data_IF_226180777642
#
_entry.id   IF_226180777642
#
_cell.length_a   1.000
_cell.length_b   1.000
_cell.length_c   1.000
_cell.angle_alpha   90.00
_cell.angle_beta   90.00
_cell.angle_gamma   90.00
#
_symmetry.space_group_name_H-M   'P 1'
#
loop_
_entity.id
_entity.type
_entity.pdbx_description
1 polymer ?
#
# COMPACT_ATOMS: atom_id res chain seq x y z
N UNK A 1 -10.30 -10.06 2.75
CA UNK A 1 -9.05 -9.72 2.92
C UNK A 1 -9.01 -10.65 4.66
N UNK A 2 -7.90 -10.31 5.20
CA UNK A 2 -7.63 -10.54 6.80
C UNK A 2 -7.49 -9.47 7.40
N UNK A 3 -7.98 -9.46 8.67
CA UNK A 3 -7.87 -8.56 9.43
C UNK A 3 -6.18 -8.13 9.75
N UNK A 4 -6.08 -6.99 9.97
CA UNK A 4 -4.66 -6.59 10.05
C UNK A 4 -3.68 -7.14 11.22
N UNK A 5 -4.31 -7.69 12.37
CA UNK A 5 -4.16 -8.75 13.36
C UNK A 5 -3.35 -9.70 13.33
N UNK A 6 -4.21 -10.19 11.63
CA UNK A 6 -3.79 -11.64 11.69
C UNK A 6 -2.81 -12.32 10.32
N UNK A 7 -2.02 -10.78 9.77
CA UNK A 7 -1.46 -10.80 8.39
C UNK A 7 -0.09 -11.08 9.16
N UNK A 8 0.19 -11.67 8.85
CA UNK A 8 2.22 -11.84 8.81
C UNK A 8 2.74 -10.72 8.02
N UNK A 9 2.86 -9.85 8.15
CA UNK A 9 3.55 -8.79 7.39
C UNK A 9 4.96 -9.35 7.36
N UNK A 10 5.63 -8.28 5.93
CA UNK A 10 7.16 -9.01 5.73
C UNK A 10 7.79 -7.77 5.14
N UNK A 11 8.88 -7.19 5.94
CA UNK A 11 9.02 -6.02 5.62
C UNK A 11 9.89 -5.56 3.93
N UNK A 12 9.26 -4.82 2.85
CA UNK A 12 9.26 -4.72 2.14
C UNK A 12 8.61 -5.33 0.75
N UNK A 13 7.35 -6.45 1.49
CA UNK A 13 6.50 -6.67 0.57
C UNK A 13 5.42 -5.68 0.33
N UNK A 14 4.35 -5.78 -0.77
CA UNK A 14 3.31 -4.93 -1.21
C UNK A 14 1.55 -5.11 -0.40
N UNK A 15 1.44 -4.77 -0.01
CA UNK A 15 0.03 -5.26 1.27
C UNK A 15 -1.03 -4.61 0.55
N UNK A 16 -2.39 -4.95 0.14
CA UNK A 16 -3.21 -3.80 -0.50
C UNK A 16 -4.15 -3.90 0.92
N UNK A 17 -4.42 -2.71 1.60
CA UNK A 17 -5.24 -2.47 2.38
C UNK A 17 -6.76 -1.47 2.48
N UNK A 18 -7.65 -1.94 3.28
CA UNK A 18 -9.12 -1.84 2.88
C UNK A 18 -9.97 -1.68 4.56
N UNK A 19 -10.47 -0.69 4.56
CA UNK A 19 -11.74 -0.38 5.90
C UNK A 19 -12.74 -1.70 5.60
N UNK A 20 -12.94 -2.32 5.08
CA UNK A 20 -14.37 -3.14 4.31
C UNK A 20 -13.47 -4.57 4.07
N UNK A 21 -13.92 -5.80 4.40
CA UNK A 21 -12.83 -6.92 4.51
C UNK A 21 -13.39 -7.68 3.19
N UNK A 22 -14.66 -7.68 2.56
CA UNK A 22 -14.63 -7.94 0.97
C UNK A 22 -14.98 -6.49 -0.03
N UNK A 23 -13.75 -6.34 -0.17
CA UNK A 23 -13.17 -5.13 -1.26
C UNK A 23 -14.40 -5.22 -2.80
N UNK A 24 -14.66 -4.31 -3.12
CA UNK A 24 -15.40 -3.58 -4.26
C UNK A 24 -15.03 -3.36 -4.91
N UNK A 25 -14.33 -2.37 -4.93
CA UNK A 25 -13.35 -1.82 -5.74
C UNK A 25 -11.82 -1.18 -5.53
N UNK A 26 -10.47 -2.09 -5.89
CA UNK A 26 -9.79 -1.65 -5.50
C UNK A 26 -9.28 -0.15 -6.00
N UNK A 27 -9.79 0.75 -6.20
CA UNK A 27 -9.30 2.49 -6.52
C UNK A 27 -9.45 3.05 -4.87
N UNK A 28 -10.56 2.86 -4.23
CA UNK A 28 -10.99 2.80 -3.02
C UNK A 28 -9.78 2.36 -1.93
N UNK A 29 -9.07 1.33 -2.40
CA UNK A 29 -8.13 0.90 -1.51
C UNK A 29 -6.48 1.59 -1.38
N UNK A 30 -5.95 1.27 -0.06
CA UNK A 30 -4.92 2.19 -0.11
C UNK A 30 -3.51 0.78 -0.48
N UNK A 31 -2.73 1.20 -1.37
CA UNK A 31 -1.46 0.30 -1.51
C UNK A 31 -0.30 0.53 -0.72
N UNK A 32 0.47 -0.09 -0.08
CA UNK A 32 1.21 0.12 0.72
C UNK A 32 2.58 -0.99 0.92
N UNK A 33 4.08 -0.30 0.89
CA UNK A 33 4.91 -1.40 0.86
C UNK A 33 5.13 -1.06 2.46
N UNK A 34 5.23 -2.92 3.63
CA UNK A 34 5.19 -2.67 4.57
C UNK A 34 6.85 -2.52 5.22
N UNK A 35 6.97 -1.81 5.98
CA UNK A 35 8.34 -1.42 6.53
C UNK A 35 7.98 -2.01 8.24
N UNK A 36 7.63 -1.97 8.80
CA UNK A 36 7.64 -2.28 10.14
C UNK A 36 6.10 -1.68 11.11
N UNK A 37 6.08 -2.15 12.02
CA UNK A 37 5.32 -2.35 13.50
C UNK A 37 5.79 -1.80 14.49
N UNK A 38 5.38 -0.63 14.95
CA UNK A 38 5.99 0.00 16.31
C UNK A 38 4.65 0.48 17.32
N UNK A 39 4.55 -0.03 18.17
CA UNK A 39 3.39 0.80 19.20
C UNK A 39 2.40 -0.07 18.64
N UNK A 40 2.32 -1.03 17.68
CA UNK A 40 0.83 -1.40 17.39
C UNK A 40 0.72 -0.45 15.99
N UNK A 41 1.29 0.05 15.96
CA UNK A 41 0.92 0.81 14.51
C UNK A 41 2.03 0.29 13.13
N UNK A 42 1.12 0.07 12.40
CA UNK A 42 1.89 -0.25 11.02
C UNK A 42 2.44 0.97 10.03
N UNK A 43 3.70 0.78 9.92
CA UNK A 43 4.36 1.96 9.01
C UNK A 43 4.73 1.66 7.99
N UNK A 44 4.45 2.27 6.50
CA UNK A 44 4.54 2.00 4.97
C UNK A 44 5.59 3.13 4.82
N UNK A 45 6.71 2.23 4.18
CA UNK A 45 7.61 3.00 3.15
C UNK A 45 6.97 3.87 2.24
N UNK A 46 6.58 3.18 1.33
CA UNK A 46 5.33 3.73 0.38
C UNK A 46 3.84 3.46 0.50
N UNK A 47 3.62 4.80 0.62
CA UNK A 47 1.85 4.82 0.78
C UNK A 47 1.44 5.36 -0.70
N UNK A 48 0.10 4.63 -1.19
CA UNK A 48 -0.68 5.36 -2.85
C UNK A 48 -1.89 4.78 -2.38
N UNK A 49 -3.09 5.96 -2.95
CA UNK A 49 -4.59 5.57 -3.36
C UNK A 49 -4.40 5.77 -4.67
N UNK A 50 -5.41 5.33 -5.19
CA UNK A 50 -5.65 5.28 -6.63
C UNK A 50 -3.99 5.21 -7.23
N UNK A 51 -3.38 5.25 -7.04
CA UNK A 51 -1.61 4.77 -7.67
C UNK A 51 -1.22 6.30 -7.33
N UNK A 52 -1.87 7.11 -7.02
CA UNK A 52 -1.64 8.15 -6.24
C UNK A 52 -0.64 8.73 -5.18
N UNK A 53 1.07 8.78 -5.33
CA UNK A 53 2.04 8.85 -4.04
C UNK A 53 1.16 9.92 -2.87
N UNK A 54 1.19 9.02 -1.93
CA UNK A 54 0.73 10.02 -0.45
C UNK A 54 1.78 10.32 0.69
N UNK A 55 3.27 9.58 0.20
CA UNK A 55 4.50 9.66 1.02
C UNK A 55 5.18 8.39 1.00
N UNK A 56 6.11 8.69 2.35
CA UNK A 56 7.02 7.89 2.89
C UNK A 56 7.12 7.54 4.30
N UNK A 57 7.29 6.42 4.76
CA UNK A 57 7.74 6.00 6.16
C UNK A 57 6.39 6.71 7.02
N UNK A 58 5.06 6.84 6.82
CA UNK A 58 3.75 7.15 6.77
C UNK A 58 3.19 6.23 8.00
N UNK A 59 2.80 6.29 9.12
CA UNK A 59 1.38 5.43 9.86
C UNK A 59 0.46 4.87 8.81
N UNK A 60 -0.34 3.79 8.75
CA UNK A 60 -1.02 3.39 8.01
C UNK A 60 -2.52 4.03 8.72
N UNK A 61 -3.19 4.39 7.77
CA UNK A 61 -4.43 5.05 8.47
C UNK A 61 -5.11 4.50 9.73
N UNK A 62 -5.98 5.34 10.31
CA UNK A 62 -6.43 4.31 11.26
C UNK A 62 -7.77 4.02 10.71
N UNK A 63 -8.13 4.03 9.74
CA UNK A 63 -9.62 3.71 9.04
C UNK A 63 -9.16 1.92 8.40
N UNK A 64 -8.13 2.07 8.04
CA UNK A 64 -7.96 0.43 7.37
C UNK A 64 -7.77 -0.43 8.45
N UNK A 65 -8.89 -1.69 8.20
CA UNK A 65 -8.78 -2.56 8.99
C UNK A 65 -8.37 -4.34 8.56
N UNK A 66 -8.33 -3.89 7.30
CA UNK A 66 -7.76 -5.16 6.52
C UNK A 66 -7.01 -5.23 5.77
N UNK A 67 -6.07 -6.66 5.67
CA UNK A 67 -4.57 -6.31 4.94
C UNK A 67 -4.96 -7.83 3.93
N UNK A 68 -4.60 -7.54 2.82
CA UNK A 68 -3.80 -8.96 2.01
C UNK A 68 -2.53 -8.55 1.13
N UNK A 69 -1.79 -9.79 0.97
CA UNK A 69 -0.78 -9.39 0.07
C UNK A 69 -0.81 -9.20 -1.60
N UNK A 70 -0.23 -8.29 -1.73
CA UNK A 70 -0.19 -8.05 -3.07
C UNK A 70 0.19 -9.26 -4.10
N UNK A 71 -0.53 -9.81 -5.06
CA UNK A 71 0.01 -10.91 -6.11
C UNK A 71 1.41 -10.11 -7.01
N UNK A 72 1.97 -11.14 -7.69
CA UNK A 72 3.08 -10.52 -8.22
C UNK A 72 3.01 -10.05 -9.59
N UNK A 73 2.19 -9.91 -9.90
CA UNK A 73 1.67 -9.35 -10.77
C UNK A 73 0.87 -7.99 -10.65
N UNK A 74 0.11 -7.32 -9.18
CA UNK A 74 -0.03 -6.73 -8.69
C UNK A 74 1.25 -5.59 -8.47
N UNK A 75 2.19 -6.24 -7.84
CA UNK A 75 3.41 -5.52 -7.26
C UNK A 75 4.44 -5.34 -8.32
N UNK A 76 4.02 -6.00 -9.52
CA UNK A 76 4.61 -5.45 -10.85
C UNK A 76 4.60 -4.47 -11.03
N UNK A 77 2.89 -4.49 -11.44
CA UNK A 77 1.58 -3.06 -12.08
C UNK A 77 2.44 -1.94 -11.07
N UNK A 78 2.05 -2.36 -9.66
CA UNK A 78 2.47 -0.83 -8.68
C UNK A 78 3.95 -0.37 -8.90
N UNK A 79 4.66 -1.39 -9.11
CA UNK A 79 6.70 -0.77 -9.47
C UNK A 79 6.80 0.00 -10.72
N UNK A 80 5.80 -0.37 -11.79
CA UNK A 80 6.10 -0.06 -12.65
C UNK A 80 5.21 1.16 -13.09
N UNK A 81 4.51 1.82 -12.53
CA UNK A 81 3.12 2.76 -12.48
C UNK A 81 3.99 3.84 -11.56
N UNK A 82 4.38 3.68 -10.40
CA UNK A 82 5.58 4.48 -9.55
C UNK A 82 6.16 4.93 -10.33
N UNK A 83 7.07 4.21 -10.97
CA UNK A 83 8.72 4.60 -11.51
C UNK A 83 7.69 5.64 -12.91
N UNK A 84 6.70 5.27 -13.29
CA UNK A 84 6.43 6.53 -14.87
C UNK A 84 5.95 7.10 -13.47
N UNK A 85 5.53 7.36 -12.80
CA UNK A 85 5.20 9.09 -11.85
C UNK A 85 6.19 9.90 -11.87
N UNK A 86 7.50 9.21 -11.70
CA UNK A 86 8.78 9.65 -11.05
C UNK A 86 9.24 10.12 -12.74
N UNK A 87 9.05 9.59 -14.05
CA UNK A 87 9.80 9.89 -15.20
C UNK A 87 8.77 10.90 -15.82
N UNK A 88 7.36 11.14 -15.44
CA UNK A 88 6.37 12.17 -16.44
C UNK A 88 6.94 13.38 -15.16
N UNK A 89 6.38 13.35 -14.24
CA UNK A 89 6.97 14.48 -13.11
C UNK A 89 8.21 15.22 -13.52
N UNK A 90 9.28 14.45 -14.00
CA UNK A 90 10.75 15.09 -14.40
C UNK A 90 10.64 15.41 -15.93
N UNK A 91 9.88 14.96 -17.11
CA UNK A 91 9.76 15.23 -18.05
C UNK A 91 8.42 16.58 -18.26
N UNK A 92 7.96 17.02 -17.20
CA UNK A 92 7.17 18.42 -17.05
C UNK A 92 7.80 19.39 -16.42
N UNK A 93 9.21 19.13 -16.28
CA UNK A 93 10.12 20.39 -15.85
C UNK A 93 11.18 20.79 -16.98
#
# INVERSE_FOLDING_TARGET
MQKIHKVHFACGELYLFSDVPRMRDPESCLWGVYDRTDSGRIYLEHMACDLTPIGHWLPLPSEYRYARRASRDELRDFFYLLGCDDTLAQATR
#
